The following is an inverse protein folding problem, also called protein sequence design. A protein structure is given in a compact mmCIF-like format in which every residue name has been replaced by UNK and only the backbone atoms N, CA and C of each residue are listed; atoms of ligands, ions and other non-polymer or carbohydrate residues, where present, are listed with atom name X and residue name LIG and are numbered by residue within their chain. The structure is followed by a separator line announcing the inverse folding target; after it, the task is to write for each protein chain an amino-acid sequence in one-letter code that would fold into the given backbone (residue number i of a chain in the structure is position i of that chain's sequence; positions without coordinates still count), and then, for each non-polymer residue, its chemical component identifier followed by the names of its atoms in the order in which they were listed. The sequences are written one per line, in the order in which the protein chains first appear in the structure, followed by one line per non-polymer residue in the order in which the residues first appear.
data_IF_275030046889
#
_entry.id   IF_275030046889
#
_cell.length_a   1.000
_cell.length_b   1.000
_cell.length_c   1.000
_cell.angle_alpha   90.00
_cell.angle_beta   90.00
_cell.angle_gamma   90.00
#
_symmetry.space_group_name_H-M   'P 1'
#
loop_
_entity.id
_entity.type
_entity.pdbx_description
1 polymer ?
#
# COMPACT_ATOMS: atom_id res chain seq x y z
N UNK A 1 -11.57 15.75 0.05
CA UNK A 1 -10.61 14.56 0.57
C UNK A 1 -9.59 14.47 -0.41
N UNK A 2 -8.18 14.12 0.30
CA UNK A 2 -7.12 14.50 0.16
C UNK A 2 -6.26 14.61 0.30
N UNK A 3 -4.64 14.59 0.35
CA UNK A 3 -3.36 14.93 1.48
C UNK A 3 -3.47 16.40 0.78
N UNK A 4 -3.29 16.52 2.12
CA UNK A 4 -3.00 18.83 1.24
C UNK A 4 -4.25 19.32 1.63
N UNK A 5 -5.43 19.06 1.78
CA UNK A 5 -6.57 19.47 2.01
C UNK A 5 -6.78 21.27 2.96
N UNK A 6 -7.02 22.24 2.97
CA UNK A 6 -6.43 23.43 3.46
C UNK A 6 -7.20 23.16 4.77
N UNK A 7 -7.74 22.34 5.01
CA UNK A 7 -8.56 22.37 6.39
C UNK A 7 -8.09 20.97 7.44
N UNK A 8 -7.30 20.67 7.26
CA UNK A 8 -6.58 19.57 7.99
C UNK A 8 -5.08 19.37 8.27
N UNK A 9 -5.25 19.04 9.51
CA UNK A 9 -3.81 18.70 9.87
C UNK A 9 -2.81 17.89 9.55
N UNK A 10 -1.19 18.38 9.05
CA UNK A 10 -0.29 17.67 8.39
C UNK A 10 -0.41 16.01 8.97
N UNK A 11 -0.53 16.08 10.95
CA UNK A 11 -0.06 15.14 10.96
C UNK A 11 -1.24 14.22 10.79
N UNK A 12 -2.74 14.12 10.27
CA UNK A 12 -3.91 13.49 10.53
C UNK A 12 -3.48 12.52 9.16
N UNK A 13 -2.91 13.24 7.86
CA UNK A 13 -2.62 12.89 6.68
C UNK A 13 -1.29 11.91 6.33
N UNK A 14 -0.82 12.20 7.82
CA UNK A 14 0.69 11.38 8.06
C UNK A 14 0.39 9.96 8.54
N UNK A 15 -0.95 10.03 9.30
CA UNK A 15 -1.21 8.93 10.29
C UNK A 15 -2.23 7.85 8.96
N UNK A 16 -2.64 8.43 8.34
CA UNK A 16 -3.54 7.68 7.54
C UNK A 16 -2.65 7.08 6.13
N UNK A 17 -2.11 8.08 5.41
CA UNK A 17 -0.65 7.42 4.84
C UNK A 17 0.16 6.29 5.27
N UNK A 18 0.15 6.46 6.50
CA UNK A 18 1.48 5.08 7.45
C UNK A 18 0.38 4.11 7.44
N UNK A 19 -0.90 4.13 7.54
CA UNK A 19 -1.60 3.10 7.79
C UNK A 19 -2.11 2.39 6.19
N UNK A 20 -2.03 3.49 5.23
CA UNK A 20 -2.49 2.62 3.81
C UNK A 20 -0.83 2.17 3.59
N UNK A 21 0.16 2.62 3.34
CA UNK A 21 1.70 1.55 3.61
C UNK A 21 1.92 0.54 4.36
N UNK A 22 1.93 0.09 5.44
CA UNK A 22 1.66 -0.36 6.06
C UNK A 22 0.72 -1.99 6.18
N UNK A 23 -0.63 -1.56 5.65
CA UNK A 23 -1.13 -2.25 6.03
C UNK A 23 -1.69 -2.60 3.87
N UNK A 24 -1.23 -1.87 2.97
CA UNK A 24 -1.00 -2.19 1.87
C UNK A 24 -0.11 -3.67 1.44
N UNK A 25 -0.82 -4.47 -0.02
CA UNK A 25 0.44 -5.02 -0.11
C UNK A 25 0.94 -4.59 -1.79
N UNK A 26 -0.09 -3.71 -2.30
CA UNK A 26 0.35 -2.91 -3.53
C UNK A 26 -0.17 -1.60 -3.29
N UNK A 27 0.36 -0.84 -2.95
CA UNK A 27 0.34 1.14 -3.09
C UNK A 27 0.22 1.43 -4.11
N UNK A 28 -1.10 2.41 -4.57
CA UNK A 28 -1.09 3.11 -5.57
C UNK A 28 -0.70 4.87 -5.21
N UNK A 29 0.10 5.19 -5.70
CA UNK A 29 0.23 6.66 -5.79
C UNK A 29 -0.80 7.36 -7.02
N UNK A 30 -1.50 8.66 -6.66
CA UNK A 30 -2.03 9.08 -7.66
C UNK A 30 -2.00 10.13 -7.24
N UNK A 31 -1.96 11.03 -8.89
CA UNK A 31 -1.30 12.30 -9.13
C UNK A 31 -1.53 12.34 -10.47
N UNK A 32 -1.61 13.97 -10.84
CA UNK A 32 -1.92 14.50 -11.90
C UNK A 32 -1.05 15.47 -12.51
N UNK A 33 -0.82 14.96 -13.58
CA UNK A 33 0.24 16.18 -14.79
C UNK A 33 1.45 15.67 -15.09
N UNK A 34 1.95 15.76 -14.49
CA UNK A 34 3.54 15.26 -14.39
C UNK A 34 4.33 15.00 -13.45
N UNK A 35 5.49 14.45 -13.71
CA UNK A 35 6.07 13.88 -12.38
C UNK A 35 6.98 15.25 -12.23
N UNK A 36 6.38 16.30 -11.37
CA UNK A 36 7.39 17.38 -11.01
C UNK A 36 8.46 17.33 -9.48
N UNK A 37 8.67 18.49 -9.04
CA UNK A 37 9.17 18.46 -7.72
C UNK A 37 8.18 18.51 -6.67
N UNK A 38 7.00 19.46 -7.15
CA UNK A 38 6.08 19.17 -6.30
C UNK A 38 5.53 17.72 -5.70
N UNK A 39 5.34 17.26 -6.99
CA UNK A 39 4.64 15.53 -7.39
C UNK A 39 5.85 14.74 -6.23
N UNK A 40 7.09 15.30 -6.31
CA UNK A 40 8.14 14.43 -5.35
C UNK A 40 8.20 14.76 -4.01
N UNK A 41 7.81 15.78 -3.97
CA UNK A 41 7.85 16.79 -2.72
C UNK A 41 6.82 16.30 -1.34
N UNK A 42 5.45 15.89 -2.40
CA UNK A 42 4.12 15.31 -1.92
C UNK A 42 4.93 13.77 -1.40
N UNK A 43 5.52 12.98 -1.66
CA UNK A 43 6.28 11.32 -1.03
C UNK A 43 7.29 12.08 0.11
N UNK A 44 7.30 12.97 0.42
CA UNK A 44 7.88 13.39 1.78
C UNK A 44 7.48 13.02 2.87
N UNK A 45 5.95 12.68 2.88
CA UNK A 45 5.69 11.39 4.06
C UNK A 45 6.30 10.33 4.27
N UNK A 46 6.83 9.46 2.95
CA UNK A 46 7.71 8.27 3.84
C UNK A 46 8.55 8.13 4.14
N UNK A 47 9.91 9.97 4.05
CA UNK A 47 10.58 10.13 4.77
C UNK A 47 10.35 9.54 6.51
N UNK A 48 9.25 10.41 6.51
CA UNK A 48 9.20 10.70 7.90
C UNK A 48 8.66 9.34 8.67
N UNK A 49 7.73 8.69 7.85
CA UNK A 49 7.28 7.18 8.23
C UNK A 49 8.75 6.38 8.89
N UNK A 50 9.73 6.41 7.62
CA UNK A 50 10.23 5.56 7.49
C UNK A 50 11.40 5.44 8.44
N UNK A 51 11.65 6.98 8.85
CA UNK A 51 12.73 7.57 9.84
C UNK A 51 12.25 6.81 11.34
N UNK A 52 10.87 7.29 11.40
CA UNK A 52 10.47 6.74 12.61
C UNK A 52 10.11 5.72 12.70
N UNK A 53 9.88 4.62 11.75
CA UNK A 53 9.92 2.98 12.06
C UNK A 53 11.35 2.55 12.35
N UNK A 54 12.31 2.70 11.53
CA UNK A 54 13.75 2.47 11.60
C UNK A 54 14.10 2.70 12.70
N UNK A 55 13.97 3.99 14.05
CA UNK A 55 14.98 3.65 14.97
C UNK A 55 14.20 2.88 16.16
N UNK A 56 12.74 2.42 15.95
CA UNK A 56 12.16 1.22 16.86
C UNK A 56 12.46 -0.15 16.34
N UNK A 57 13.08 -0.27 14.97
CA UNK A 57 13.00 -1.93 14.94
C UNK A 57 14.22 -2.32 14.73
N UNK A 58 15.31 -1.08 14.47
CA UNK A 58 16.77 -1.58 14.36
C UNK A 58 16.50 -1.72 12.66
N UNK A 59 18.10 -1.59 12.41
CA UNK A 59 18.38 -1.50 10.89
C UNK A 59 18.04 -3.19 10.18
N UNK A 60 18.07 -3.12 9.03
CA UNK A 60 18.53 -3.86 8.06
C UNK A 60 17.84 -4.44 6.88
N UNK A 61 16.05 -4.14 7.01
CA UNK A 61 15.36 -5.07 6.02
C UNK A 61 14.19 -4.64 6.22
N UNK A 62 13.58 -3.36 5.85
CA UNK A 62 12.43 -2.42 6.27
C UNK A 62 11.78 -2.61 5.08
N UNK A 63 12.28 -2.82 3.58
CA UNK A 63 11.80 -2.50 2.29
C UNK A 63 10.93 -4.00 2.41
N UNK A 64 11.02 -5.12 2.95
CA UNK A 64 10.45 -6.26 2.54
C UNK A 64 8.68 -6.07 3.36
N UNK A 65 8.46 -5.12 3.72
CA UNK A 65 7.76 -5.13 4.66
C UNK A 65 6.52 -4.04 4.04
N UNK A 66 6.85 -3.56 3.23
CA UNK A 66 6.57 -2.32 2.76
C UNK A 66 5.68 -2.58 1.04
N UNK A 67 4.63 -1.80 0.40
CA UNK A 67 3.81 -2.91 -0.09
C UNK A 67 5.01 -2.65 -1.61
N UNK A 68 4.61 -2.96 -2.75
CA UNK A 68 4.82 -2.99 -4.26
C UNK A 68 4.04 -1.55 -4.23
N UNK A 69 5.07 -0.58 -5.14
CA UNK A 69 4.36 1.10 -5.24
C UNK A 69 4.25 1.00 -6.65
N UNK A 70 3.02 1.52 -7.57
CA UNK A 70 2.43 1.96 -8.15
C UNK A 70 2.50 3.59 -8.61
N UNK A 71 3.19 4.03 -9.52
CA UNK A 71 2.40 5.70 -9.87
C UNK A 71 1.76 6.06 -10.60
N UNK A 72 0.34 6.08 -10.91
CA UNK A 72 -0.48 6.53 -11.58
C UNK A 72 -0.55 8.24 -11.81
N UNK A 73 -0.22 8.13 -13.44
CA UNK A 73 -0.22 9.98 -13.13
C UNK A 73 -1.59 9.97 -14.49
N UNK A 74 -2.25 10.84 -13.63
CA UNK A 74 -3.64 11.49 -14.74
C UNK A 74 -3.23 12.41 -15.56
N UNK A 75 -4.26 12.46 -16.74
CA UNK A 75 -4.12 13.49 -17.31
C UNK A 75 -2.51 14.40 -18.03
N UNK A 76 -1.92 12.70 -17.87
CA UNK A 76 -0.54 12.96 -18.70
C UNK A 76 -0.38 13.74 -19.83
N UNK A 77 -0.03 14.73 -20.64
CA UNK A 77 -0.22 15.47 -21.79
C UNK A 77 0.70 15.58 -22.52
N UNK A 78 2.15 14.94 -22.07
CA UNK A 78 3.83 15.19 -22.61
C UNK A 78 3.85 13.92 -23.07
N UNK A 79 4.85 14.22 -24.11
CA UNK A 79 5.13 12.39 -24.96
C UNK A 79 6.54 12.48 -23.96
N UNK A 80 6.64 10.36 -24.07
CA UNK A 80 7.32 9.73 -23.46
C UNK A 80 8.71 9.57 -24.03
N UNK A 81 9.92 10.34 -24.02
CA UNK A 81 10.69 10.66 -24.57
C UNK A 81 11.75 10.64 -23.94
N UNK A 82 13.03 10.48 -24.09
CA UNK A 82 14.06 10.79 -22.93
C UNK A 82 14.98 11.84 -23.58
N UNK A 83 16.35 12.30 -23.07
CA UNK A 83 16.43 13.38 -23.71
C UNK A 83 17.22 13.38 -25.12
N UNK A 84 17.61 12.29 -25.67
CA UNK A 84 17.80 12.08 -26.87
C UNK A 84 16.45 11.74 -28.17
N UNK A 85 15.34 11.75 -27.56
CA UNK A 85 14.25 12.33 -28.17
C UNK A 85 13.66 10.79 -28.20
N UNK A 86 14.24 9.62 -27.86
CA UNK A 86 14.19 8.33 -27.99
C UNK A 86 12.96 7.86 -27.27
N UNK A 87 11.78 7.49 -27.67
CA UNK A 87 10.51 6.60 -26.84
C UNK A 87 10.66 5.99 -25.16
N UNK A 88 10.41 5.69 -24.59
CA UNK A 88 10.55 5.52 -23.23
C UNK A 88 9.08 5.48 -22.47
N UNK A 89 8.98 4.25 -22.14
CA UNK A 89 8.33 3.59 -21.00
C UNK A 89 7.94 4.47 -19.88
N UNK A 90 6.42 4.38 -19.41
CA UNK A 90 6.38 5.04 -18.37
C UNK A 90 6.99 4.78 -17.13
N UNK A 91 7.69 3.56 -17.03
CA UNK A 91 8.53 3.11 -16.00
C UNK A 91 9.82 3.98 -15.92
N UNK A 92 10.24 3.65 -17.20
CA UNK A 92 11.81 5.12 -17.72
C UNK A 92 11.22 5.92 -17.32
N UNK A 93 10.29 6.72 -17.52
CA UNK A 93 10.08 8.34 -16.83
C UNK A 93 9.67 8.55 -15.45
N UNK A 94 9.57 7.39 -14.53
CA UNK A 94 9.48 7.51 -13.12
C UNK A 94 11.41 7.24 -12.89
N UNK A 95 11.68 6.82 -13.43
CA UNK A 95 13.39 5.96 -12.74
C UNK A 95 13.86 7.40 -13.60
N UNK A 96 14.02 8.24 -14.50
CA UNK A 96 14.31 9.45 -15.22
C UNK A 96 14.05 10.74 -13.86
N UNK A 97 13.24 10.42 -13.74
CA UNK A 97 12.34 11.56 -12.70
C UNK A 97 12.97 11.52 -10.90
N UNK A 98 13.12 10.69 -10.64
CA UNK A 98 13.73 10.08 -9.58
C UNK A 98 15.54 9.89 -9.56
N UNK A 99 15.89 10.42 -10.69
CA UNK A 99 17.44 10.60 -10.57
C UNK A 99 18.27 12.01 -9.62
N UNK A 100 19.06 11.71 -9.34
CA UNK A 100 19.77 12.46 -8.50
C UNK A 100 20.05 13.85 -8.55
N UNK A 101 19.40 14.85 -8.32
CA UNK A 101 20.14 16.62 -8.84
C UNK A 101 21.42 16.61 -8.23
N UNK A 102 21.74 17.41 -9.28
CA UNK A 102 23.62 17.70 -8.76
C UNK A 102 23.12 18.86 -8.27
N UNK A 103 24.38 19.24 -7.20
CA UNK A 103 24.45 20.00 -6.15
C UNK A 103 24.40 19.72 -4.65
N UNK A 104 24.87 21.06 -3.75
CA UNK A 104 25.31 20.47 -2.50
C UNK A 104 24.20 21.23 -1.38
N UNK A 105 23.80 22.73 -2.05
CA UNK A 105 22.82 22.83 -1.31
C UNK A 105 21.67 22.13 -0.56
N UNK A 106 21.38 22.54 0.91
CA UNK A 106 20.59 21.50 2.03
C UNK A 106 19.19 21.66 1.14
N UNK A 107 18.80 22.29 0.21
CA UNK A 107 17.32 22.53 -0.58
C UNK A 107 17.63 21.15 -1.66
N UNK A 108 18.82 20.58 -2.14
CA UNK A 108 19.30 19.77 -3.37
C UNK A 108 19.10 18.67 -2.23
N UNK A 109 19.95 18.54 -1.44
CA UNK A 109 20.05 17.38 -0.46
C UNK A 109 18.52 16.68 0.13
N UNK A 110 17.74 17.72 0.35
CA UNK A 110 16.15 17.51 1.03
C UNK A 110 15.66 16.14 -0.25
N UNK A 111 15.68 17.23 -1.56
CA UNK A 111 14.96 16.76 -2.65
C UNK A 111 15.19 15.41 -2.90
N UNK A 112 16.79 15.40 -3.15
CA UNK A 112 17.68 13.89 -3.05
C UNK A 112 17.30 12.83 -1.38
N UNK A 113 17.14 13.24 -0.68
CA UNK A 113 16.82 12.58 0.30
C UNK A 113 15.10 11.61 0.28
N UNK A 114 14.19 12.32 -0.69
CA UNK A 114 13.03 11.85 -0.71
C UNK A 114 13.57 10.78 -2.27
N UNK A 115 13.89 11.26 -2.92
CA UNK A 115 14.80 10.42 -4.28
C UNK A 115 15.05 8.81 -3.81
N UNK A 116 16.15 9.24 -3.01
CA UNK A 116 16.99 7.56 -2.48
C UNK A 116 15.87 7.18 -1.36
N UNK A 117 15.02 7.35 -1.11
CA UNK A 117 14.42 6.89 0.16
C UNK A 117 13.17 5.87 -1.14
N UNK A 118 12.47 6.85 -1.87
CA UNK A 118 11.59 5.95 -2.42
C UNK A 118 12.21 4.87 -3.62
N UNK A 119 13.27 4.98 -4.08
CA UNK A 119 14.19 3.93 -5.20
C UNK A 119 14.96 3.16 -3.73
N UNK A 120 15.20 3.11 -2.56
CA UNK A 120 15.29 2.07 -1.73
C UNK A 120 14.54 1.08 -0.88
N UNK A 121 13.16 1.89 -0.31
CA UNK A 121 11.83 1.48 0.37
C UNK A 121 10.75 0.48 -0.89
N UNK A 122 11.08 1.22 -2.52
CA UNK A 122 10.06 0.37 -2.96
C UNK A 122 10.87 -0.28 -4.47
N UNK A 123 11.66 -0.97 -3.75
CA UNK A 123 12.38 -1.67 -5.12
C UNK A 123 11.89 -2.59 -6.21
N UNK A 124 10.12 -2.51 -5.69
CA UNK A 124 9.30 -3.20 -6.93
C UNK A 124 8.37 -1.96 -7.39
N UNK A 125 8.61 -1.10 -7.96
CA UNK A 125 7.62 0.31 -8.09
C UNK A 125 7.80 0.20 -9.68
N UNK A 126 6.81 0.56 -10.12
CA UNK A 126 6.75 1.13 -11.69
C UNK A 126 5.53 2.46 -11.94
N UNK A 127 5.10 2.71 -12.88
CA UNK A 127 4.61 3.78 -13.05
C UNK A 127 3.18 3.46 -14.66
N UNK A 128 2.38 4.13 -14.30
CA UNK A 128 1.32 4.43 -15.58
C UNK A 128 0.84 5.64 -15.80
N UNK A 129 1.01 6.27 -17.12
CA UNK A 129 0.42 7.28 -17.24
C UNK A 129 -0.63 6.97 -18.10
N UNK A 130 -1.82 8.04 -18.02
CA UNK A 130 -3.47 8.12 -17.98
C UNK A 130 -3.24 9.09 -18.92
N UNK A 131 -3.89 9.31 -20.12
CA UNK A 131 -4.26 10.73 -20.86
C UNK A 131 -5.27 10.90 -20.70
N UNK A 132 -6.27 12.83 -20.47
CA UNK A 132 -7.43 12.98 -20.05
C UNK A 132 -8.39 11.68 -21.21
N UNK A 133 -9.50 11.11 -20.11
CA UNK A 133 -10.28 10.27 -20.74
C UNK A 133 -11.15 11.07 -22.22
N UNK A 134 -11.54 12.70 -21.82
CA UNK A 134 -12.30 13.45 -22.92
C UNK A 134 -11.24 14.37 -23.60
N UNK A 135 -11.43 15.25 -24.35
CA UNK A 135 -10.77 16.28 -25.20
C UNK A 135 -11.80 17.59 -24.71
N UNK A 136 -13.14 17.67 -24.46
CA UNK A 136 -13.99 18.73 -24.41
C UNK A 136 -14.31 18.27 -22.53
N UNK A 137 -14.13 20.00 -22.01
CA UNK A 137 -13.89 20.01 -20.77
C UNK A 137 -15.35 20.10 -20.27
N UNK A 138 -16.05 20.35 -20.88
CA UNK A 138 -17.46 20.79 -20.62
C UNK A 138 -18.60 18.97 -20.34
N UNK A 139 -17.59 18.30 -21.02
CA UNK A 139 -17.98 16.78 -20.92
C UNK A 139 -16.81 16.19 -19.61
N UNK A 140 -16.42 16.60 -19.34
CA UNK A 140 -15.67 15.98 -18.28
C UNK A 140 -16.12 16.06 -17.01
N UNK A 141 -16.76 16.98 -16.60
CA UNK A 141 -18.06 17.23 -15.74
C UNK A 141 -19.13 16.38 -15.47
N UNK A 142 -19.50 15.89 -16.44
CA UNK A 142 -20.54 14.48 -16.66
C UNK A 142 -19.75 13.18 -17.08
N UNK A 143 -18.65 13.04 -16.53
CA UNK A 143 -17.82 11.76 -17.03
C UNK A 143 -18.97 10.58 -16.31
N UNK A 144 -19.19 10.73 -14.92
CA UNK A 144 -20.01 9.56 -14.39
C UNK A 144 -21.15 8.97 -14.83
N UNK A 145 -21.67 9.84 -16.31
CA UNK A 145 -22.65 9.68 -17.27
C UNK A 145 -22.25 9.16 -18.42
N UNK A 146 -20.72 9.11 -18.76
CA UNK A 146 -20.43 8.98 -19.96
C UNK A 146 -19.88 7.51 -20.41
N UNK A 147 -20.87 7.14 -21.17
CA UNK A 147 -20.45 5.44 -21.76
C UNK A 147 -19.38 5.73 -22.14
N UNK A 148 -18.42 4.24 -22.11
CA UNK A 148 -17.04 3.99 -22.05
C UNK A 148 -17.04 4.09 -23.91
N UNK A 149 -17.98 4.06 -24.62
CA UNK A 149 -17.91 4.36 -26.06
C UNK A 149 -17.18 5.63 -26.51
N UNK A 150 -17.78 6.43 -25.97
CA UNK A 150 -17.55 7.98 -25.89
C UNK A 150 -16.22 8.40 -25.20
N UNK A 151 -15.46 7.72 -24.29
CA UNK A 151 -13.78 7.70 -23.94
C UNK A 151 -13.25 7.59 -25.26
N UNK A 152 -11.71 8.53 -24.89
CA UNK A 152 -10.75 8.46 -25.59
C UNK A 152 -10.47 7.14 -25.98
N UNK A 153 -9.97 6.18 -26.78
CA UNK A 153 -9.58 4.85 -27.15
C UNK A 153 -8.02 4.36 -26.24
N UNK A 154 -7.04 5.69 -26.54
CA UNK A 154 -5.95 5.60 -25.85
C UNK A 154 -6.39 5.45 -23.95
N UNK A 155 -7.16 6.44 -23.69
CA UNK A 155 -7.38 5.80 -22.48
C UNK A 155 -8.04 5.03 -21.61
N UNK A 156 -9.24 4.16 -22.65
CA UNK A 156 -9.47 3.07 -22.75
C UNK A 156 -8.50 1.74 -22.16
N UNK A 157 -7.14 1.71 -23.45
CA UNK A 157 -6.24 0.75 -23.59
C UNK A 157 -5.08 0.92 -22.23
N UNK A 158 -5.12 2.20 -21.75
CA UNK A 158 -3.79 2.86 -20.56
C UNK A 158 -4.82 2.18 -19.39
N UNK A 159 -6.06 2.29 -19.37
CA UNK A 159 -6.86 2.04 -18.00
C UNK A 159 -6.81 0.46 -18.11
N UNK A 160 -6.86 -0.26 -19.23
CA UNK A 160 -6.71 -2.00 -19.07
C UNK A 160 -5.70 -1.87 -18.96
N UNK A 161 -4.36 -1.51 -19.51
CA UNK A 161 -2.84 -2.41 -19.10
C UNK A 161 -2.69 -1.85 -17.44
N UNK A 162 -3.33 -0.32 -16.64
CA UNK A 162 -3.01 -0.45 -15.43
C UNK A 162 -4.00 -1.37 -14.55
N UNK A 163 -5.18 -1.79 -14.88
CA UNK A 163 -6.22 -2.55 -14.21
C UNK A 163 -5.20 -4.31 -14.04
N UNK A 164 -4.80 -4.76 -15.57
CA UNK A 164 -4.30 -5.79 -15.66
C UNK A 164 -3.15 -5.99 -14.94
N UNK A 165 -1.31 -5.00 -15.00
CA UNK A 165 -0.88 -4.54 -14.32
C UNK A 165 -0.97 -4.79 -12.76
N UNK A 166 -1.76 -4.26 -12.39
CA UNK A 166 -2.21 -4.05 -10.81
C UNK A 166 -3.16 -5.87 -10.52
N UNK A 167 -3.55 -6.33 -11.27
CA UNK A 167 -4.33 -7.69 -10.88
C UNK A 167 -3.26 -9.21 -10.91
N UNK A 168 -2.31 -8.56 -11.95
CA UNK A 168 -1.34 -9.86 -12.03
C UNK A 168 0.03 -9.48 -11.03
N UNK A 169 -0.15 -8.55 -10.30
CA UNK A 169 1.21 -7.75 -9.58
C UNK A 169 0.68 -8.22 -7.62
N UNK A 170 -0.25 -8.13 -7.59
CA UNK A 170 -1.04 -7.75 -6.05
C UNK A 170 -0.99 -9.42 -5.76
N UNK A 171 -0.16 -9.29 -4.09
CA UNK A 171 0.12 -10.61 -3.65
C UNK A 171 -0.58 -10.54 -2.09
N UNK A 172 -0.94 -11.35 -1.43
CA UNK A 172 -1.80 -11.19 -0.16
C UNK A 172 -0.32 -10.83 0.81
N UNK A 173 -0.81 -9.94 1.83
CA UNK A 173 -0.19 -9.15 2.84
C UNK A 173 0.77 -10.37 3.53
N UNK A 174 2.30 -10.09 3.53
CA UNK A 174 2.88 -11.17 4.00
C UNK A 174 3.64 -10.17 5.00
N UNK A 175 3.75 -10.78 6.52
CA UNK A 175 4.36 -10.15 7.67
C UNK A 175 5.36 -11.14 7.85
N UNK A 176 6.52 -10.75 8.17
CA UNK A 176 8.17 -11.92 9.08
C UNK A 176 7.60 -13.13 7.93
N UNK A 177 7.61 -13.40 6.38
CA UNK A 177 7.23 -14.52 5.49
C UNK A 177 6.28 -14.85 5.72
N UNK A 178 5.24 -14.62 6.45
CA UNK A 178 4.00 -15.22 6.38
C UNK A 178 2.87 -14.15 5.83
N UNK A 179 1.84 -15.50 4.92
CA UNK A 179 1.27 -14.53 4.03
C UNK A 179 -0.16 -14.55 5.38
N UNK A 180 -0.99 -13.49 5.57
CA UNK A 180 -1.80 -12.96 6.65
C UNK A 180 -3.36 -13.31 5.92
N UNK A 181 -3.94 -14.66 6.61
CA UNK A 181 -5.30 -14.27 6.31
C UNK A 181 -6.12 -13.58 7.32
N UNK A 182 -7.68 -13.47 6.70
CA UNK A 182 -8.28 -12.47 7.29
C UNK A 182 -8.28 -11.91 8.75
N UNK A 183 -8.46 -12.67 9.40
CA UNK A 183 -8.25 -12.88 10.83
C UNK A 183 -7.14 -11.97 11.23
N UNK A 184 -5.82 -12.50 10.91
CA UNK A 184 -4.67 -11.97 10.87
C UNK A 184 -4.28 -10.80 10.70
N UNK A 185 -4.83 -10.16 9.50
CA UNK A 185 -5.30 -9.13 8.83
C UNK A 185 -5.88 -8.17 9.45
N UNK A 186 -7.46 -8.36 10.30
CA UNK A 186 -8.11 -7.63 10.82
C UNK A 186 -7.05 -7.25 12.56
N UNK A 187 -6.21 -8.18 13.35
CA UNK A 187 -5.34 -7.86 14.30
C UNK A 187 -4.17 -6.93 14.23
N UNK A 188 -4.20 -7.17 13.01
CA UNK A 188 -2.94 -6.02 12.24
C UNK A 188 -3.28 -4.60 12.16
N UNK A 189 -4.50 -4.49 11.78
CA UNK A 189 -5.46 -3.53 11.59
C UNK A 189 -5.80 -2.49 13.12
N UNK A 190 -6.27 -3.71 13.78
CA UNK A 190 -6.43 -3.24 15.51
C UNK A 190 -4.99 -2.59 16.02
N UNK A 191 -4.43 -3.11 16.12
CA UNK A 191 -2.51 -2.69 16.70
C UNK A 191 -2.41 -1.92 15.98
N UNK A 192 -2.36 -1.71 14.81
CA UNK A 192 -1.49 -0.22 14.16
C UNK A 192 -2.73 0.68 14.39
N UNK A 193 -4.09 1.07 13.96
CA UNK A 193 -4.72 2.29 14.60
C UNK A 193 -4.98 1.96 16.02
N UNK A 194 -4.73 1.63 17.38
CA UNK A 194 -4.05 1.49 18.41
C UNK A 194 -3.24 2.29 18.32
N UNK A 195 -1.87 2.12 17.95
CA UNK A 195 -0.60 2.24 18.16
C UNK A 195 -0.33 4.09 17.86
N UNK A 196 -1.17 4.28 16.52
CA UNK A 196 -1.32 5.54 16.34
C UNK A 196 -2.55 6.52 17.32
N UNK A 197 -3.04 5.64 16.99
CA UNK A 197 -4.38 6.77 18.26
C UNK A 197 -3.59 6.99 19.35
N UNK A 198 -2.61 6.21 20.07
CA UNK A 198 -2.03 6.09 21.39
C UNK A 198 -1.01 7.29 21.23
N UNK A 199 -0.69 8.27 19.92
CA UNK A 199 0.37 8.80 19.40
C UNK A 199 1.45 7.80 19.20
N UNK A 200 1.60 6.57 19.42
CA UNK A 200 2.79 5.53 19.54
C UNK A 200 2.90 5.73 17.75
N UNK A 201 4.39 5.76 17.33
CA UNK A 201 4.59 4.95 16.27
C UNK A 201 4.82 3.64 16.00
N UNK A 202 3.77 3.06 14.70
CA UNK A 202 3.78 1.76 14.60
C UNK A 202 5.07 0.60 14.62
N UNK A 203 4.79 -0.36 15.31
CA UNK A 203 6.16 -1.15 15.57
C UNK A 203 5.93 -2.44 15.17
N UNK A 204 6.54 -3.18 14.01
CA UNK A 204 6.31 -4.06 13.51
C UNK A 204 6.85 -5.19 14.03
N UNK A 205 7.37 -5.40 14.65
CA UNK A 205 7.16 -6.26 15.43
C UNK A 205 6.36 -6.78 16.59
N UNK A 206 6.07 -5.35 17.63
CA UNK A 206 4.92 -5.70 18.01
C UNK A 206 3.53 -5.81 17.75
N UNK A 207 3.24 -5.49 16.73
CA UNK A 207 2.12 -6.17 15.87
C UNK A 207 1.87 -7.15 15.54
N UNK A 208 2.98 -7.85 15.28
CA UNK A 208 3.49 -9.74 14.61
C UNK A 208 3.34 -10.32 16.13
N UNK A 209 3.91 -9.79 17.19
CA UNK A 209 3.65 -10.48 18.59
C UNK A 209 2.38 -10.34 18.96
N UNK A 210 1.71 -9.10 18.89
CA UNK A 210 0.21 -9.37 19.15
C UNK A 210 -0.43 -9.81 18.45
N UNK A 211 -0.66 -10.14 17.56
CA UNK A 211 -0.95 -10.99 16.45
C UNK A 211 -1.04 -12.43 16.66
N UNK A 212 -0.14 -12.87 17.21
CA UNK A 212 0.76 -14.09 17.05
C UNK A 212 -0.01 -14.39 18.63
N UNK A 213 -0.46 -13.70 19.18
CA UNK A 213 -0.43 -14.25 20.95
C UNK A 213 -2.50 -13.90 20.62
N UNK A 214 -3.04 -13.21 20.05
CA UNK A 214 -4.23 -13.12 19.52
C UNK A 214 -4.79 -14.77 18.98
N UNK A 215 -3.80 -15.10 17.89
CA UNK A 215 -4.25 -16.29 17.33
C UNK A 215 -4.19 -17.52 18.12
N UNK A 216 -3.09 -17.29 18.75
CA UNK A 216 -2.99 -18.47 19.80
C UNK A 216 -3.97 -18.93 20.91
N UNK A 217 -4.70 -17.66 21.75
CA UNK A 217 -5.77 -17.73 22.58
C UNK A 217 -7.22 -18.01 21.37
N UNK A 218 -7.29 -17.67 20.41
CA UNK A 218 -8.63 -18.08 19.56
C UNK A 218 -8.33 -19.50 18.85
N UNK A 219 -6.95 -20.00 18.76
CA UNK A 219 -6.39 -21.44 18.29
C UNK A 219 -7.35 -23.00 19.94
N UNK A 220 -6.94 -21.94 21.08
CA UNK A 220 -6.78 -22.43 22.57
C UNK A 220 -8.43 -22.26 22.25
N UNK A 221 -9.65 -21.54 22.11
CA UNK A 221 -10.50 -21.45 22.45
C UNK A 221 -11.49 -22.10 21.76
N UNK A 222 -10.93 -22.31 20.43
CA UNK A 222 -11.80 -23.32 19.09
C UNK A 222 -11.71 -24.61 19.77
N UNK A 223 -10.06 -24.88 20.39
CA UNK A 223 -9.98 -26.25 20.89
C UNK A 223 -10.67 -26.74 21.99
N UNK A 224 -10.94 -26.12 22.77
CA UNK A 224 -11.83 -26.04 24.02
C UNK A 224 -13.31 -26.12 23.34
N UNK A 225 -13.83 -25.39 22.72
CA UNK A 225 -15.18 -25.23 22.38
C UNK A 225 -15.67 -26.84 21.71
N UNK A 226 -14.74 -27.20 20.50
CA UNK A 226 -14.42 -28.48 19.63
C UNK A 226 -14.51 -29.35 20.55
N UNK A 227 -13.51 -29.56 21.73
CA UNK A 227 -13.71 -30.67 22.81
C UNK A 227 -15.31 -30.58 23.50
N UNK A 228 -15.26 -29.76 23.65
CA UNK A 228 -16.62 -29.88 24.62
C UNK A 228 -17.81 -30.25 24.00
N UNK A 229 -18.13 -30.22 22.70
CA UNK A 229 -19.15 -30.37 21.77
C UNK A 229 -18.87 -32.12 21.59
N UNK A 230 -17.71 -32.00 21.24
CA UNK A 230 -17.14 -34.11 21.00
C UNK A 230 -17.95 -34.75 22.53
N UNK A 231 -17.42 -33.70 23.51
CA UNK A 231 -18.00 -34.46 24.87
C UNK A 231 -19.02 -34.32 25.03
N UNK A 232 -20.06 -33.96 24.38
CA UNK A 232 -21.17 -33.43 24.73
C UNK A 232 -22.31 -34.79 23.77
N UNK A 233 -21.57 -35.04 22.42
CA UNK A 233 -21.77 -36.08 21.42
C UNK A 233 -21.80 -36.94 22.15
N UNK A 234 -20.44 -37.65 22.79
CA UNK A 234 -20.38 -38.90 23.39
C UNK A 234 -21.23 -38.75 24.59
N UNK A 235 -21.20 -37.92 25.37
CA UNK A 235 -22.27 -38.01 26.34
C UNK A 235 -23.83 -38.60 26.38
N UNK A 236 -24.15 -37.99 24.82
CA UNK A 236 -25.69 -38.66 24.70
C UNK A 236 -25.64 -40.09 24.16
N UNK A 237 -24.48 -40.80 24.25
CA UNK A 237 -24.43 -42.23 23.63
C UNK A 237 -24.60 -42.81 24.64
N UNK A 238 -24.08 -42.32 26.16
CA UNK A 238 -24.55 -43.38 26.87
C UNK A 238 -25.70 -43.63 27.25
N UNK A 239 -26.39 -44.46 28.51
CA UNK A 239 -24.84 -45.99 28.40
C UNK A 239 -24.79 -46.93 27.09
N UNK A 240 -23.62 -46.78 27.45
CA UNK A 240 -23.24 -47.69 25.87
C UNK A 240 -22.37 -49.14 26.47
N UNK A 241 -22.99 -50.61 25.43
CA UNK A 241 -22.25 -51.59 25.87
C UNK A 241 -21.01 -51.41 25.49
N UNK A 242 -20.29 -52.56 26.77
CA UNK A 242 -19.07 -52.43 27.13
C UNK A 242 -18.05 -53.19 25.69
N UNK A 243 -18.69 -53.44 24.76
CA UNK A 243 -18.46 -53.92 22.79
C UNK A 243 -17.95 -52.47 22.56
N UNK A 244 -17.92 -51.18 23.06
CA UNK A 244 -18.33 -49.85 21.99
C UNK A 244 -17.20 -49.09 22.97
N UNK A 245 -16.35 -49.19 23.91
CA UNK A 245 -15.95 -49.20 24.86
C UNK A 245 -13.88 -49.17 24.76
N UNK A 246 -14.04 -50.03 23.37
CA UNK A 246 -12.57 -50.41 22.94
C UNK A 246 -12.06 -49.74 21.90
#
# INVERSE_FOLDING_TARGET
EGIGATDEDHNHDNKIMTLAILLSSYFIFNSMGTIDESSIQSLSFIVNITKSIQQKNGNHDFAKYLPAFMWVIRDFSLQLKNKEWNPITSKEYLEYSLELQQGTSEFIVSKNQIRKMVKEYFPNRDCVTLVRPLLEEGNLQKLERTPASKLRKEFIEQVNYLRKTVLNSINPKKLNGQELNGEMFIDLIKSYVKMINDGAVPIIQTAWTYMRQNQAINAKKNAIENYKKKALELNNKFPMKEDYLK
#
